data_IF_816417232911
#
_entry.id   IF_816417232911
#
_cell.length_a   1.000
_cell.length_b   1.000
_cell.length_c   1.000
_cell.angle_alpha   90.00
_cell.angle_beta   90.00
_cell.angle_gamma   90.00
#
_symmetry.space_group_name_H-M   'P 1'
#
loop_
_entity.id
_entity.type
_entity.pdbx_description
1 polymer ?
#
# COMPACT_ATOMS: atom_id res chain seq x y z
N UNK A 1 -1.71 -3.87 -7.70
CA UNK A 1 -0.97 -2.66 -6.44
C UNK A 1 0.23 -2.94 -6.80
N UNK A 2 0.74 -1.34 -6.87
CA UNK A 2 2.59 -1.44 -6.79
C UNK A 2 2.91 -0.87 -5.53
N UNK A 3 3.83 -1.41 -4.78
CA UNK A 3 4.31 -0.55 -3.82
C UNK A 3 5.92 -0.20 -4.28
N UNK A 4 6.59 1.13 -3.94
CA UNK A 4 7.87 1.37 -3.87
C UNK A 4 8.07 1.90 -2.25
N UNK A 5 9.28 1.28 -1.83
CA UNK A 5 9.55 1.24 -0.76
C UNK A 5 10.76 2.56 -0.25
N UNK A 6 10.51 3.68 0.33
CA UNK A 6 11.71 4.59 0.32
C UNK A 6 12.26 4.54 1.63
N UNK A 7 11.68 3.81 2.54
CA UNK A 7 11.96 3.95 4.27
C UNK A 7 11.96 2.08 4.38
N UNK A 8 12.59 2.06 5.90
CA UNK A 8 12.27 0.30 6.14
C UNK A 8 11.09 0.51 6.71
N UNK A 9 10.49 -0.60 6.23
CA UNK A 9 9.00 -0.70 6.41
C UNK A 9 8.37 -2.19 6.50
N UNK A 10 8.20 -2.90 8.06
CA UNK A 10 7.14 -4.04 7.69
C UNK A 10 5.92 -4.08 7.20
N UNK A 11 5.80 -5.09 6.13
CA UNK A 11 4.73 -4.69 5.19
C UNK A 11 3.58 -6.57 5.37
N UNK A 12 2.75 -6.17 5.45
CA UNK A 12 1.83 -7.56 5.55
C UNK A 12 0.93 -7.03 4.33
N UNK A 13 0.48 -7.90 3.52
CA UNK A 13 -0.58 -7.97 2.18
C UNK A 13 -1.17 -9.48 2.13
N UNK A 14 -2.15 -8.80 2.25
CA UNK A 14 -3.41 -10.22 1.82
C UNK A 14 -3.89 -9.29 0.49
N UNK A 15 -4.27 -10.59 -0.97
CA UNK A 15 -5.04 -10.13 -2.05
C UNK A 15 -5.76 -11.30 -1.69
N UNK A 16 -7.55 -10.87 -1.67
CA UNK A 16 -8.62 -11.76 -2.07
C UNK A 16 -8.56 -13.01 -0.78
N UNK A 17 -8.11 -12.41 0.23
CA UNK A 17 -8.26 -13.43 1.45
C UNK A 17 -6.57 -14.14 1.45
N UNK A 18 -5.67 -14.35 0.38
CA UNK A 18 -4.57 -14.75 0.07
C UNK A 18 -3.60 -13.78 0.75
N UNK A 19 -2.74 -14.35 2.17
CA UNK A 19 -1.57 -13.60 2.41
C UNK A 19 -0.47 -13.85 1.41
N UNK A 20 0.06 -12.98 0.49
CA UNK A 20 1.22 -12.92 -0.46
C UNK A 20 1.95 -12.31 -0.27
N UNK A 21 2.51 -11.43 1.04
CA UNK A 21 3.54 -11.20 1.35
C UNK A 21 3.46 -10.63 2.92
N UNK A 22 4.37 -11.40 3.58
CA UNK A 22 4.66 -10.63 5.38
C UNK A 22 6.59 -10.65 5.25
N UNK A 23 6.45 -9.42 5.51
CA UNK A 23 8.28 -9.15 5.49
C UNK A 23 8.54 -7.81 5.51
N UNK A 24 9.97 -7.47 6.13
CA UNK A 24 10.41 -6.34 5.98
C UNK A 24 10.97 -6.13 4.58
N UNK A 25 10.78 -4.83 4.55
CA UNK A 25 11.53 -4.25 2.86
C UNK A 25 11.97 -3.74 3.39
N UNK A 26 12.90 -3.08 2.22
CA UNK A 26 14.19 -2.06 2.53
C UNK A 26 14.02 -1.00 0.94
N UNK A 27 14.42 0.28 1.96
CA UNK A 27 14.48 1.25 0.60
C UNK A 27 15.04 0.62 -0.94
N UNK A 28 14.38 1.08 -1.81
CA UNK A 28 14.09 0.81 -3.25
C UNK A 28 14.37 -0.11 -3.28
N UNK A 29 13.22 -1.08 -2.77
CA UNK A 29 12.45 -2.32 -2.62
C UNK A 29 11.10 -1.94 -3.58
N UNK A 30 10.59 -2.31 -4.75
CA UNK A 30 8.79 -2.55 -5.33
C UNK A 30 8.76 -4.39 -5.01
N UNK A 31 7.22 -3.72 -5.21
CA UNK A 31 6.58 -5.21 -5.16
C UNK A 31 4.92 -4.62 -5.97
N UNK A 32 4.88 -5.96 -6.96
CA UNK A 32 3.44 -5.74 -7.57
C UNK A 32 2.58 -7.24 -6.88
N UNK A 33 1.25 -6.74 -6.92
CA UNK A 33 0.17 -7.07 -6.37
C UNK A 33 -1.03 -7.55 -7.24
N UNK A 34 -1.84 -8.62 -7.60
CA UNK A 34 -2.94 -8.24 -8.15
C UNK A 34 -4.00 -8.77 -6.98
N UNK A 35 -4.95 -8.40 -7.34
CA UNK A 35 -6.32 -8.60 -6.38
C UNK A 35 -7.81 -8.72 -7.12
N UNK A 36 -8.99 -9.43 -7.20
CA UNK A 36 -9.87 -9.15 -8.03
C UNK A 36 -10.91 -8.18 -7.19
N UNK A 37 -11.13 -8.34 -6.01
CA UNK A 37 -11.43 -7.96 -4.89
C UNK A 37 -11.42 -6.58 -3.91
N UNK A 38 -9.97 -7.40 -3.12
CA UNK A 38 -9.93 -6.53 -2.31
C UNK A 38 -8.10 -6.44 -1.92
N UNK A 39 -7.58 -5.53 -1.34
CA UNK A 39 -6.42 -5.79 -0.59
C UNK A 39 -6.64 -5.51 0.72
N UNK A 40 -6.19 -6.01 1.81
CA UNK A 40 -5.97 -5.81 3.22
C UNK A 40 -4.81 -5.32 3.41
N UNK A 41 -4.00 -4.24 3.77
CA UNK A 41 -2.29 -4.30 3.91
C UNK A 41 -2.31 -3.75 5.35
N UNK A 42 -1.07 -3.91 5.68
CA UNK A 42 -0.60 -3.77 7.17
C UNK A 42 0.71 -3.23 6.66
N UNK A 43 1.09 -1.65 7.28
CA UNK A 43 2.13 -1.23 7.43
C UNK A 43 2.72 -0.91 8.36
N UNK A 44 4.01 -1.04 8.93
CA UNK A 44 4.47 -1.01 10.50
C UNK A 44 5.29 0.46 10.03
N UNK A 45 6.00 1.21 8.80
CA UNK A 45 5.87 2.67 8.63
C UNK A 45 5.62 3.17 7.40
N UNK A 46 4.07 3.26 7.06
CA UNK A 46 3.65 3.88 6.41
C UNK A 46 4.08 5.06 5.74
N UNK A 47 4.85 6.14 6.55
CA UNK A 47 5.84 7.27 5.77
C UNK A 47 6.77 6.51 4.83
N UNK A 48 7.13 5.32 4.97
CA UNK A 48 7.93 4.75 4.30
C UNK A 48 7.48 4.39 2.68
N UNK A 49 6.22 4.28 2.40
CA UNK A 49 5.79 3.23 1.48
C UNK A 49 4.81 4.62 0.27
N UNK A 50 5.41 4.55 -0.89
CA UNK A 50 4.25 4.97 -1.74
C UNK A 50 3.44 4.07 -2.52
N UNK A 51 2.41 3.93 -2.92
CA UNK A 51 1.23 2.76 -3.53
C UNK A 51 0.96 3.58 -4.43
N UNK A 52 0.85 2.55 -5.27
CA UNK A 52 0.00 2.86 -6.57
C UNK A 52 -1.51 1.67 -7.35
N UNK A 53 -2.27 2.00 -7.18
CA UNK A 53 -3.36 1.11 -7.40
C UNK A 53 -3.97 1.62 -9.24
N UNK A 54 -3.71 0.28 -10.07
CA UNK A 54 -4.17 0.75 -11.58
C UNK A 54 -3.37 1.89 -12.41
N UNK A 55 -2.20 2.29 -12.03
CA UNK A 55 -1.51 3.49 -12.71
C UNK A 55 -1.49 4.44 -11.41
N UNK A 56 -2.71 4.39 -11.03
CA UNK A 56 -2.53 5.99 -10.04
C UNK A 56 -2.20 5.80 -8.07
N UNK A 57 -1.99 7.22 -8.50
CA UNK A 57 -1.64 6.95 -6.99
C UNK A 57 -2.10 7.25 -5.85
N UNK A 58 -2.02 6.39 -4.75
CA UNK A 58 -2.65 6.77 -3.56
C UNK A 58 -1.96 7.91 -2.91
N UNK A 59 -2.90 8.73 -2.08
CA UNK A 59 -2.41 9.47 -0.60
C UNK A 59 -1.75 8.60 0.12
N UNK A 60 -0.54 9.23 0.48
CA UNK A 60 -0.31 8.65 2.14
C UNK A 60 -0.99 7.92 2.62
N UNK A 61 -0.21 6.94 3.25
CA UNK A 61 -1.48 6.26 3.93
C UNK A 61 -1.45 6.22 5.04
N UNK A 62 -0.04 6.80 5.12
CA UNK A 62 0.36 7.28 6.94
C UNK A 62 1.53 7.84 7.18
N UNK A 63 1.88 8.55 8.34
CA UNK A 63 3.33 8.83 8.30
C UNK A 63 4.45 8.12 8.79
N UNK A 64 5.66 8.60 8.89
CA UNK A 64 6.92 8.16 9.17
C UNK A 64 6.83 7.23 10.82
N UNK A 65 6.58 6.31 10.86
CA UNK A 65 6.65 5.22 12.18
C UNK A 65 5.55 4.64 12.33
N UNK A 66 4.56 4.80 11.41
CA UNK A 66 3.26 5.09 12.06
C UNK A 66 2.57 3.54 10.84
N UNK A 67 1.92 2.83 12.02
CA UNK A 67 1.68 1.69 11.74
C UNK A 67 -0.28 1.84 11.20
N UNK A 68 -0.10 1.55 9.96
CA UNK A 68 -1.17 1.73 9.71
C UNK A 68 -1.91 0.21 8.54
N UNK A 69 -3.27 0.22 8.96
CA UNK A 69 -4.34 -0.80 8.41
C UNK A 69 -4.97 -0.60 7.29
N UNK A 70 -5.32 -0.65 6.26
CA UNK A 70 -5.81 -0.10 5.58
C UNK A 70 -6.39 -1.54 4.67
N UNK A 71 -7.87 -1.69 4.33
CA UNK A 71 -9.04 -2.20 3.53
C UNK A 71 -8.93 -1.31 2.35
N UNK A 72 -8.73 -1.56 1.00
CA UNK A 72 -8.50 -1.54 -0.08
C UNK A 72 -9.59 -2.25 -1.13
N UNK A 73 -10.88 -1.80 -1.58
CA UNK A 73 -11.42 -2.41 -2.66
C UNK A 73 -12.74 -1.08 -3.27
N UNK A 74 -13.10 -1.28 -4.57
CA UNK A 74 -13.82 -0.76 -5.09
C UNK A 74 -14.51 0.62 -4.43
N UNK A 75 -15.45 0.39 -3.38
CA UNK A 75 -16.34 1.47 -2.48
C UNK A 75 -14.99 2.64 -1.75
N UNK A 76 -14.07 2.29 -1.27
CA UNK A 76 -13.24 2.81 -0.97
C UNK A 76 -11.84 3.38 -2.04
N UNK A 77 -11.79 2.86 -2.73
CA UNK A 77 -10.29 3.56 -3.86
C UNK A 77 -10.10 4.82 -4.22
N UNK A 78 -11.62 5.25 -4.54
CA UNK A 78 -11.43 7.11 -4.78
C UNK A 78 -10.97 7.16 -4.25
N UNK A 79 -11.28 7.36 -2.20
CA UNK A 79 -10.58 8.53 -1.53
C UNK A 79 -9.61 8.42 -1.14
N UNK A 80 -8.92 7.17 -1.42
CA UNK A 80 -7.97 6.58 -1.83
C UNK A 80 -6.50 7.59 -2.87
N UNK A 81 -7.12 7.58 -3.92
CA UNK A 81 -6.55 8.17 -5.00
C UNK A 81 -5.86 9.67 -4.50
N UNK A 82 -4.74 10.01 -4.50
CA UNK A 82 -4.22 11.24 -4.35
C UNK A 82 -5.09 12.32 -5.93
N UNK A 83 -5.07 12.70 -5.38
CA UNK A 83 -5.71 14.16 -6.26
C UNK A 83 -5.17 15.12 -7.15
N UNK A 84 -4.87 15.45 -8.43
CA UNK A 84 -4.42 16.13 -9.11
C UNK A 84 -4.67 17.81 -8.57
N UNK A 85 -3.44 18.12 -8.30
CA UNK A 85 -3.89 19.64 -7.74
C UNK A 85 -3.35 20.43 -9.09
N UNK A 86 -4.79 21.29 -9.64
CA UNK A 86 -4.34 21.53 -10.94
C UNK A 86 -3.55 22.98 -10.31
#
# INVERSE_FOLDING_TARGET
>A
MHLDITKDCWVSVTSDGNRVLVRLLEPGETQTFDALERFYVILGNAGGVRATINGKPLKQLGGDGEVVKVLINQQVLDNLLERPHG
#
